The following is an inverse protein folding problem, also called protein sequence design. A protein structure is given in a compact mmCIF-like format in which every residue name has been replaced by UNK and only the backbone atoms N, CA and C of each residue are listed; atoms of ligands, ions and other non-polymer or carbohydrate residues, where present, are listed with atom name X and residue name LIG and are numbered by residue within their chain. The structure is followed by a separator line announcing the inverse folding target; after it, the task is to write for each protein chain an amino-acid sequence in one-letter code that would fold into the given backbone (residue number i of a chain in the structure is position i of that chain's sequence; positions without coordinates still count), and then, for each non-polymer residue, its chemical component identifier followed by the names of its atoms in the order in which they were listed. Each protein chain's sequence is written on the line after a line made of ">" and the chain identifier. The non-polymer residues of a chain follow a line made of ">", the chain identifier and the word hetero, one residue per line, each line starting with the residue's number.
data_IF_173027202322
#
_entry.id   IF_173027202322
#
_cell.length_a   1.000
_cell.length_b   1.000
_cell.length_c   1.000
_cell.angle_alpha   90.00
_cell.angle_beta   90.00
_cell.angle_gamma   90.00
#
_symmetry.space_group_name_H-M   'P 1'
#
loop_
_entity.id
_entity.type
_entity.pdbx_description
1 polymer ?
#
# COMPACT_ATOMS: atom_id res chain seq x y z
N UNK A 1 -0.39 15.70 -4.15
CA UNK A 1 -1.53 14.60 -4.94
C UNK A 1 -2.80 14.96 -3.88
N UNK A 2 -4.23 15.01 -4.51
CA UNK A 2 -4.90 14.84 -3.62
C UNK A 2 -5.63 13.57 -2.95
N UNK A 3 -6.85 13.80 -2.31
CA UNK A 3 -7.66 12.24 -1.70
C UNK A 3 -8.02 11.57 -2.74
N UNK A 4 -7.82 11.77 -3.80
CA UNK A 4 -8.58 10.31 -4.90
C UNK A 4 -7.18 10.24 -5.77
N UNK A 5 -5.48 10.08 -5.33
CA UNK A 5 -4.60 9.80 -5.96
C UNK A 5 -4.53 10.84 -7.15
N UNK A 6 -4.89 12.15 -7.57
CA UNK A 6 -4.86 12.70 -8.31
C UNK A 6 -2.96 13.62 -7.87
N UNK A 7 -2.90 13.73 -9.42
CA UNK A 7 -1.43 14.95 -9.80
C UNK A 7 -2.17 16.40 -9.24
N UNK A 8 -1.72 17.00 -8.43
CA UNK A 8 -2.09 18.47 -8.06
C UNK A 8 -2.34 19.57 -9.05
N UNK A 9 -3.43 19.81 -9.71
CA UNK A 9 -3.89 20.63 -10.68
C UNK A 9 -4.31 19.75 -11.75
N UNK A 10 -4.25 18.45 -11.61
CA UNK A 10 -4.51 17.59 -12.88
C UNK A 10 -5.81 17.07 -12.47
N UNK A 11 -6.43 16.66 -13.24
CA UNK A 11 -7.96 16.07 -12.98
C UNK A 11 -8.06 14.12 -13.41
N UNK A 12 -7.59 14.17 -14.19
CA UNK A 12 -7.44 12.91 -15.40
C UNK A 12 -6.02 12.22 -15.30
N UNK A 13 -5.42 12.94 -14.46
CA UNK A 13 -3.66 12.17 -14.23
C UNK A 13 -3.54 11.49 -12.71
N UNK A 14 -3.17 10.25 -12.48
CA UNK A 14 -3.36 9.47 -11.11
C UNK A 14 -1.73 8.82 -11.31
N UNK A 15 -1.61 9.12 -9.98
CA UNK A 15 0.06 9.00 -9.58
C UNK A 15 -0.48 7.35 -8.46
N UNK A 16 0.44 6.76 -8.70
CA UNK A 16 0.80 5.47 -7.85
C UNK A 16 2.08 5.28 -7.31
N UNK A 17 2.02 3.80 -6.46
CA UNK A 17 3.40 3.33 -6.21
C UNK A 17 4.39 4.60 -5.21
N UNK A 18 5.60 4.08 -6.00
CA UNK A 18 7.06 5.01 -5.32
C UNK A 18 6.68 5.99 -5.68
N UNK A 19 6.16 6.89 -6.58
CA UNK A 19 6.18 8.05 -7.34
C UNK A 19 4.61 8.83 -6.72
N UNK A 20 4.06 8.41 -5.40
CA UNK A 20 2.74 8.70 -5.35
C UNK A 20 3.29 8.83 -3.35
N UNK A 21 3.38 10.42 -3.53
CA UNK A 21 3.46 10.83 -2.06
C UNK A 21 2.14 11.38 -2.00
N UNK A 22 1.74 10.55 -0.42
CA UNK A 22 0.12 10.63 0.20
C UNK A 22 0.65 11.34 1.23
N UNK A 23 -0.39 12.06 1.71
CA UNK A 23 -0.33 12.77 3.20
C UNK A 23 -2.00 13.71 3.75
N UNK A 24 -2.10 13.24 4.74
CA UNK A 24 -3.52 13.48 5.25
C UNK A 24 -3.52 13.52 6.45
N UNK A 25 -3.70 15.08 7.03
CA UNK A 25 -3.57 15.39 8.23
C UNK A 25 -1.40 14.37 8.88
N UNK A 26 -2.30 13.91 10.11
CA UNK A 26 -0.91 13.26 10.55
C UNK A 26 -0.40 11.82 9.97
N UNK A 27 -1.59 11.37 9.41
CA UNK A 27 -1.25 10.38 8.19
C UNK A 27 -0.24 10.58 7.39
N UNK A 28 0.78 9.69 6.63
CA UNK A 28 1.56 9.73 6.09
C UNK A 28 1.31 8.24 5.56
N UNK A 29 0.92 8.21 4.07
CA UNK A 29 1.47 6.79 3.45
C UNK A 29 2.29 6.13 3.30
N UNK A 30 3.16 4.84 3.67
CA UNK A 30 4.08 3.98 3.37
C UNK A 30 4.70 4.31 1.71
N UNK A 31 6.28 4.04 1.60
CA UNK A 31 6.26 3.38 0.07
C UNK A 31 6.52 1.96 0.24
N UNK A 32 5.48 1.54 0.06
CA UNK A 32 6.21 -0.57 0.50
C UNK A 32 4.58 -0.75 -0.80
N UNK A 33 4.92 -2.26 -1.01
CA UNK A 33 4.39 -2.77 -2.01
C UNK A 33 2.76 -2.88 -1.81
N UNK A 34 2.08 -2.94 -0.63
CA UNK A 34 0.92 -2.82 -0.04
C UNK A 34 0.16 -1.63 0.15
N UNK A 35 0.43 -0.87 0.00
CA UNK A 35 0.44 0.41 -0.50
C UNK A 35 0.14 0.63 -1.96
N UNK A 36 0.91 0.97 -2.50
CA UNK A 36 1.41 0.41 -4.06
C UNK A 36 0.42 -0.42 -4.46
N UNK A 37 0.03 -1.69 -4.41
CA UNK A 37 -1.12 -2.32 -4.19
C UNK A 37 -2.53 -1.83 -4.42
N UNK A 38 -2.91 -1.39 -2.92
CA UNK A 38 -4.14 -0.49 -2.50
C UNK A 38 -4.29 0.76 -3.71
N UNK A 39 -3.17 1.53 -3.69
CA UNK A 39 -2.90 2.99 -4.61
C UNK A 39 -3.56 2.74 -5.90
N UNK A 40 -2.85 1.50 -6.79
CA UNK A 40 -3.56 0.72 -8.23
C UNK A 40 -4.74 0.26 -8.41
N UNK A 41 -5.11 -0.03 -7.03
CA UNK A 41 -6.56 -0.64 -7.01
C UNK A 41 -7.72 0.45 -6.84
N UNK A 42 -7.56 1.69 -6.55
CA UNK A 42 -8.19 2.79 -6.08
C UNK A 42 -7.96 3.58 -7.84
N UNK A 43 -7.11 4.10 -7.83
CA UNK A 43 -6.68 5.04 -9.32
C UNK A 43 -7.92 3.91 -10.44
N UNK A 44 -7.59 2.63 -10.49
CA UNK A 44 -8.57 2.14 -11.56
C UNK A 44 -9.58 2.24 -11.00
N UNK A 45 -10.26 2.42 -9.95
CA UNK A 45 -11.66 2.14 -9.91
C UNK A 45 -12.28 3.96 -10.15
N UNK A 46 -11.24 4.69 -9.98
CA UNK A 46 -11.60 5.66 -9.76
C UNK A 46 -11.68 6.51 -10.85
N UNK A 47 -10.67 6.27 -12.49
CA UNK A 47 -10.53 6.32 -13.16
C UNK A 47 -11.82 5.61 -13.74
N UNK A 48 -12.47 4.41 -14.03
CA UNK A 48 -13.35 3.97 -14.19
C UNK A 48 -14.93 4.70 -13.98
N UNK A 49 -15.07 5.15 -12.89
CA UNK A 49 -15.89 6.23 -12.11
C UNK A 49 -15.83 7.43 -12.73
N UNK A 50 -14.74 8.23 -12.99
CA UNK A 50 -14.43 9.14 -13.56
C UNK A 50 -15.14 9.43 -14.81
N UNK A 51 -14.67 8.12 -15.88
CA UNK A 51 -15.50 7.84 -17.09
C UNK A 51 -17.23 7.74 -17.00
N UNK A 52 -17.70 7.01 -15.95
CA UNK A 52 -19.10 6.79 -15.76
C UNK A 52 -20.14 7.75 -15.07
N UNK A 53 -18.82 9.26 -15.12
CA UNK A 53 -20.00 10.56 -14.02
C UNK A 53 -19.86 10.30 -12.94
N UNK A 54 -19.59 9.14 -12.41
CA UNK A 54 -19.56 8.75 -10.79
C UNK A 54 -18.51 9.30 -9.53
N UNK A 55 -19.32 9.67 -8.39
CA UNK A 55 -18.45 10.20 -7.88
C UNK A 55 -17.44 9.43 -7.30
N UNK A 56 -15.96 10.02 -7.27
CA UNK A 56 -14.40 9.09 -6.81
C UNK A 56 -14.92 8.42 -5.35
N UNK A 57 -13.95 7.77 -5.43
CA UNK A 57 -13.71 7.57 -3.73
C UNK A 57 -12.12 7.91 -3.34
N UNK A 58 -12.15 8.11 -2.12
CA UNK A 58 -11.22 9.08 -1.20
C UNK A 58 -10.09 7.56 -0.78
N UNK A 59 -8.56 7.88 -1.11
CA UNK A 59 -7.97 6.75 -0.55
C UNK A 59 -7.44 7.12 1.11
N UNK A 60 -7.40 5.77 1.61
CA UNK A 60 -6.77 5.80 2.82
C UNK A 60 -5.90 4.68 3.24
N UNK A 61 -4.59 5.55 3.41
CA UNK A 61 -3.55 4.64 3.48
C UNK A 61 -4.03 3.94 5.02
N UNK A 62 -3.58 2.16 5.08
CA UNK A 62 -3.04 1.26 6.01
C UNK A 62 -2.12 1.13 6.45
N UNK A 63 -0.79 1.11 5.98
CA UNK A 63 0.57 0.54 6.04
C UNK A 63 1.28 2.09 5.88
N UNK A 64 0.81 2.95 7.30
CA UNK A 64 1.99 4.33 7.11
C UNK A 64 3.01 4.46 7.44
N UNK A 65 3.84 5.61 7.43
CA UNK A 65 5.29 5.84 8.41
C UNK A 65 4.72 5.89 9.67
N UNK A 66 3.78 6.10 10.79
CA UNK A 66 3.45 6.22 12.00
C UNK A 66 3.12 4.73 12.46
N UNK A 67 2.45 4.21 11.46
CA UNK A 67 2.24 2.35 12.32
C UNK A 67 2.65 1.49 10.55
N UNK A 68 3.74 0.89 10.84
CA UNK A 68 4.48 0.22 9.86
C UNK A 68 4.34 -1.24 10.02
N UNK A 69 3.97 -1.84 9.04
CA UNK A 69 3.91 -3.38 8.88
C UNK A 69 4.95 -3.68 8.26
N UNK A 70 5.78 -4.77 8.34
CA UNK A 70 6.77 -4.94 7.83
C UNK A 70 7.29 -5.97 8.45
N UNK A 71 7.97 -6.96 7.31
CA UNK A 71 8.37 -8.33 7.25
C UNK A 71 10.21 -8.09 6.77
N UNK A 72 10.85 -8.24 7.43
CA UNK A 72 12.46 -7.82 6.83
C UNK A 72 13.00 -9.71 7.48
N UNK A 73 13.31 -10.36 6.26
CA UNK A 73 14.18 -11.39 6.23
C UNK A 73 15.79 -10.60 6.74
N UNK A 74 16.07 -11.71 7.61
CA UNK A 74 17.85 -11.65 8.56
C UNK A 74 18.31 -12.79 7.85
N UNK A 75 18.08 -13.38 6.70
CA UNK A 75 18.75 -14.59 6.30
C UNK A 75 18.87 -16.13 6.98
N UNK A 76 19.22 -16.93 7.09
CA UNK A 76 19.20 -18.33 7.46
C UNK A 76 17.91 -18.58 8.49
N UNK A 77 16.79 -18.72 7.51
CA UNK A 77 15.60 -19.08 8.02
C UNK A 77 14.74 -17.98 8.99
N UNK A 78 15.87 -16.94 9.21
CA UNK A 78 15.28 -15.80 10.19
C UNK A 78 14.50 -14.68 9.55
N UNK A 79 13.84 -13.99 10.39
CA UNK A 79 12.53 -12.75 9.89
C UNK A 79 12.50 -12.34 11.02
N UNK A 80 12.25 -11.18 11.11
CA UNK A 80 11.48 -10.25 11.91
C UNK A 80 10.46 -10.02 11.88
N UNK A 81 9.21 -9.36 12.19
CA UNK A 81 7.63 -9.14 11.77
C UNK A 81 7.81 -7.86 12.60
N UNK A 82 7.17 -6.81 12.33
CA UNK A 82 7.22 -5.55 12.87
C UNK A 82 5.58 -5.05 12.49
N UNK A 83 4.69 -5.41 13.63
CA UNK A 83 3.23 -4.48 13.58
C UNK A 83 2.57 -4.17 14.97
N UNK A 84 2.25 -2.84 14.65
CA UNK A 84 1.35 -2.63 15.27
C UNK A 84 2.30 -1.78 16.89
N UNK A 85 3.78 -1.59 16.98
CA UNK A 85 4.71 -1.77 18.23
C UNK A 85 4.90 -3.14 18.92
N UNK A 86 4.06 -4.22 18.12
CA UNK A 86 4.84 -5.57 18.59
C UNK A 86 6.16 -6.24 17.11
N UNK A 87 6.91 -6.76 18.27
CA UNK A 87 8.00 -7.20 17.33
C UNK A 87 7.86 -9.12 17.58
N UNK A 88 8.06 -9.56 16.46
CA UNK A 88 8.01 -11.49 16.60
C UNK A 88 9.49 -11.76 15.99
N UNK A 89 9.86 -12.92 16.50
CA UNK A 89 11.39 -13.59 15.86
C UNK A 89 10.78 -14.83 15.41
N UNK A 90 10.02 -15.30 16.36
CA UNK A 90 9.35 -16.99 15.88
C UNK A 90 8.61 -17.21 14.83
N UNK A 91 8.71 -17.83 13.89
CA UNK A 91 7.49 -18.19 12.66
C UNK A 91 7.59 -17.10 11.71
N UNK A 92 7.93 -16.25 12.01
CA UNK A 92 7.95 -15.20 10.98
C UNK A 92 8.69 -15.43 9.75
N UNK A 93 9.57 -15.82 9.06
CA UNK A 93 10.00 -16.81 7.95
C UNK A 93 8.98 -17.46 7.52
N UNK A 94 8.09 -18.49 7.92
CA UNK A 94 6.80 -19.49 7.28
C UNK A 94 5.87 -18.34 7.32
N UNK A 95 5.35 -17.30 8.05
CA UNK A 95 4.62 -16.39 7.78
C UNK A 95 5.02 -15.66 6.21
N UNK A 96 6.27 -15.18 5.95
CA UNK A 96 6.34 -14.39 4.88
C UNK A 96 6.73 -15.11 3.80
N UNK A 97 6.97 -16.38 3.44
CA UNK A 97 6.85 -17.23 2.55
C UNK A 97 5.26 -17.72 2.31
N UNK A 98 4.74 -17.49 3.02
CA UNK A 98 3.61 -17.80 2.73
C UNK A 98 2.49 -16.57 2.53
N UNK A 99 2.80 -14.88 2.76
CA UNK A 99 2.51 -13.75 1.99
C UNK A 99 2.72 -13.90 0.83
N UNK A 100 4.29 -13.98 0.13
CA UNK A 100 4.74 -13.33 -0.71
C UNK A 100 4.03 -15.46 -2.23
N UNK A 101 3.78 -16.09 -1.62
CA UNK A 101 2.90 -17.29 -2.16
C UNK A 101 1.73 -16.75 -2.85
N UNK A 102 1.15 -16.06 -1.42
CA UNK A 102 -0.76 -15.52 -1.70
C UNK A 102 -0.27 -14.79 -3.12
N UNK A 103 0.60 -13.76 -2.83
CA UNK A 103 1.08 -12.47 -3.34
C UNK A 103 0.99 -12.62 -5.40
N UNK A 104 2.05 -14.12 -5.64
CA UNK A 104 2.46 -14.37 -6.68
C UNK A 104 0.90 -15.05 -7.13
N UNK A 105 0.31 -15.74 -6.64
CA UNK A 105 -0.84 -16.73 -6.97
C UNK A 105 -1.64 -15.61 -7.51
N UNK A 106 -1.73 -13.97 -6.89
CA UNK A 106 -2.86 -13.13 -7.24
C UNK A 106 -3.12 -12.52 -8.35
N UNK A 107 -1.55 -12.18 -8.50
CA UNK A 107 -0.94 -11.42 -10.29
C UNK A 107 -1.06 -12.25 -11.30
N UNK A 108 -0.90 -13.81 -11.30
CA UNK A 108 -0.95 -14.77 -11.65
C UNK A 108 -2.34 -14.95 -12.99
#
# INVERSE_FOLDING_TARGET
>A
MDSYLRVDGMKDVFAVGDTAYFESGDVRSGQNVEEAERQGKLAAKNIMRTIKGKKMKRYRAKNTIQNLRAFISLGNDKAVMYFSGLMFKVFAYRVKKFVERRYMKRFR
#
